data_IF_785770136311
#
_entry.id   IF_785770136311
#
_cell.length_a   1.000
_cell.length_b   1.000
_cell.length_c   1.000
_cell.angle_alpha   90.00
_cell.angle_beta   90.00
_cell.angle_gamma   90.00
#
_symmetry.space_group_name_H-M   'P 1'
#
loop_
_entity.id
_entity.type
_entity.pdbx_description
1 polymer ?
#
# COMPACT_ATOMS: atom_id res chain seq x y z
N UNK A 1 12.45 30.68 -6.87
CA UNK A 1 11.11 31.12 -6.74
C UNK A 1 10.55 30.47 -5.68
N UNK A 2 10.68 31.05 -4.68
CA UNK A 2 10.04 30.31 -3.31
C UNK A 2 8.08 30.12 -3.51
N UNK A 3 7.75 29.35 -4.12
CA UNK A 3 6.57 28.84 -4.30
C UNK A 3 5.95 27.99 -3.26
N UNK A 4 5.05 28.55 -2.15
CA UNK A 4 4.46 27.93 -1.01
C UNK A 4 3.69 27.11 -1.76
N UNK A 5 3.24 25.93 -1.24
CA UNK A 5 2.35 24.85 -1.64
C UNK A 5 2.04 24.31 -0.57
N UNK A 6 0.39 24.69 -0.32
CA UNK A 6 -0.25 23.66 0.33
C UNK A 6 -1.58 23.11 -0.31
N UNK A 7 -1.42 21.79 0.59
CA UNK A 7 -2.51 20.10 0.05
C UNK A 7 -3.61 20.82 1.12
N UNK A 8 -4.55 20.41 0.72
CA UNK A 8 -6.12 20.42 0.81
C UNK A 8 -6.32 19.31 0.71
N UNK A 9 -7.35 18.54 1.99
CA UNK A 9 -8.23 17.25 1.61
C UNK A 9 -9.25 17.45 1.49
N UNK A 10 -9.42 16.66 0.18
CA UNK A 10 -11.05 17.25 -0.47
C UNK A 10 -12.46 16.68 -0.15
N UNK A 11 -12.13 15.68 1.48
CA UNK A 11 -12.89 15.04 2.26
C UNK A 11 -14.22 14.75 1.76
N UNK A 12 -15.25 15.99 1.22
CA UNK A 12 -16.40 16.01 0.83
C UNK A 12 -17.13 16.60 -0.46
N UNK A 13 -15.97 17.07 -1.06
CA UNK A 13 -16.09 18.46 -1.61
C UNK A 13 -16.00 17.66 -3.31
N UNK A 14 -15.01 16.64 -2.79
CA UNK A 14 -14.53 16.71 -4.53
C UNK A 14 -14.66 14.99 -4.40
N UNK A 15 -15.13 14.35 -5.25
CA UNK A 15 -15.61 13.22 -6.22
C UNK A 15 -14.74 13.09 -7.22
N UNK A 16 -13.33 12.25 -7.46
CA UNK A 16 -12.32 11.58 -8.59
C UNK A 16 -12.33 10.56 -8.74
N UNK A 17 -13.06 10.26 -10.10
CA UNK A 17 -12.91 8.83 -10.19
C UNK A 17 -10.71 8.58 -10.99
N UNK A 18 -10.18 8.37 -10.30
CA UNK A 18 -8.74 8.18 -10.64
C UNK A 18 -8.40 7.67 -11.97
N UNK A 19 -9.33 6.46 -12.10
CA UNK A 19 -8.71 5.27 -13.11
C UNK A 19 -10.07 5.29 -13.73
N UNK A 20 -10.33 5.83 -14.76
CA UNK A 20 -11.81 5.57 -15.57
C UNK A 20 -11.20 4.12 -16.24
N UNK A 21 -10.34 3.88 -17.08
CA UNK A 21 -10.30 2.81 -17.97
C UNK A 21 -9.79 1.60 -17.12
N UNK A 22 -9.74 1.34 -15.56
CA UNK A 22 -10.14 0.18 -14.70
C UNK A 22 -8.67 -0.50 -13.99
N UNK A 23 -8.08 -1.43 -13.80
CA UNK A 23 -6.95 -2.19 -13.03
C UNK A 23 -6.04 -1.36 -13.95
N UNK A 24 -6.33 -2.00 -15.11
CA UNK A 24 -4.48 -1.84 -16.16
C UNK A 24 -4.01 -0.50 -15.98
N UNK A 25 -4.93 0.69 -15.67
CA UNK A 25 -4.55 2.01 -15.70
C UNK A 25 -4.18 2.69 -14.64
N UNK A 26 -4.66 1.55 -13.28
CA UNK A 26 -4.32 1.80 -12.23
C UNK A 26 -2.88 0.88 -11.74
N UNK A 27 -2.68 0.49 -12.32
CA UNK A 27 -1.54 -0.99 -12.36
C UNK A 27 -0.18 -0.02 -13.15
N UNK A 28 -0.27 0.68 -14.06
CA UNK A 28 0.54 1.37 -14.92
C UNK A 28 1.05 2.44 -14.47
N UNK A 29 -0.07 3.07 -13.64
CA UNK A 29 0.20 4.44 -12.75
C UNK A 29 1.54 4.30 -11.75
N UNK A 30 0.58 3.16 -10.54
CA UNK A 30 1.42 3.28 -9.55
C UNK A 30 2.89 2.80 -9.57
N UNK A 31 2.95 1.47 -10.91
CA UNK A 31 4.38 1.49 -11.44
C UNK A 31 5.35 2.61 -11.29
N UNK A 32 5.05 3.32 -11.91
CA UNK A 32 5.95 4.68 -12.19
C UNK A 32 5.56 5.62 -10.76
N UNK A 33 4.76 5.71 -10.17
CA UNK A 33 4.76 6.27 -9.00
C UNK A 33 5.73 5.64 -7.86
N UNK A 34 5.60 4.45 -7.36
CA UNK A 34 6.93 3.75 -7.23
C UNK A 34 8.59 3.97 -7.54
N UNK A 35 8.71 3.87 -8.58
CA UNK A 35 10.05 4.61 -8.94
C UNK A 35 10.57 5.80 -8.49
N UNK A 36 9.94 6.76 -8.33
CA UNK A 36 10.14 8.19 -8.38
C UNK A 36 9.95 8.70 -6.77
N UNK A 37 9.02 7.94 -6.02
CA UNK A 37 8.59 8.27 -4.34
C UNK A 37 10.19 8.01 -3.79
N UNK A 38 10.79 6.91 -3.94
CA UNK A 38 11.87 6.31 -2.98
C UNK A 38 12.67 7.41 -2.73
N UNK A 39 13.05 8.23 -4.21
CA UNK A 39 14.33 8.79 -4.32
C UNK A 39 13.87 10.04 -3.64
N UNK A 40 12.75 10.57 -3.01
CA UNK A 40 12.52 11.65 -2.99
C UNK A 40 12.05 11.63 -1.03
N UNK A 41 12.35 10.58 -0.81
CA UNK A 41 11.74 10.01 1.15
C UNK A 41 13.09 10.26 1.64
N UNK A 42 12.79 10.34 2.61
CA UNK A 42 13.74 10.40 3.88
C UNK A 42 14.49 8.90 4.42
N UNK A 43 15.47 8.57 4.32
CA UNK A 43 15.95 7.52 4.82
C UNK A 43 14.90 6.62 6.11
N UNK A 44 14.75 7.14 7.30
CA UNK A 44 14.01 7.55 8.60
C UNK A 44 12.50 6.95 8.38
N UNK A 45 12.15 7.35 7.29
CA UNK A 45 10.63 7.73 6.72
C UNK A 45 10.61 6.41 5.90
N UNK A 46 11.15 5.82 5.60
CA UNK A 46 11.57 4.62 4.43
C UNK A 46 11.76 3.48 5.17
N UNK A 47 12.57 3.55 6.46
CA UNK A 47 12.61 2.77 7.32
C UNK A 47 11.43 2.06 7.87
N UNK A 48 11.05 3.17 8.53
CA UNK A 48 9.73 2.97 9.40
C UNK A 48 8.72 1.96 8.42
N UNK A 49 8.54 3.12 7.46
CA UNK A 49 7.21 2.31 6.44
C UNK A 49 7.76 0.78 5.96
N UNK A 50 8.84 0.80 5.48
CA UNK A 50 8.87 -0.54 5.84
C UNK A 50 8.95 -1.85 6.93
N UNK A 51 9.26 -1.28 7.75
CA UNK A 51 9.15 -2.39 9.21
C UNK A 51 7.52 -2.12 9.67
N UNK A 52 6.63 -1.59 9.03
CA UNK A 52 5.45 -1.57 8.99
C UNK A 52 5.01 -2.11 8.24
N UNK A 53 5.05 -2.22 6.78
CA UNK A 53 5.19 -3.21 5.99
C UNK A 53 5.24 -4.37 6.22
N UNK A 54 6.37 -4.67 6.76
CA UNK A 54 6.89 -6.14 6.95
C UNK A 54 6.25 -7.11 8.06
N UNK A 55 6.01 -5.62 9.05
CA UNK A 55 5.31 -6.61 10.32
C UNK A 55 3.35 -6.93 9.68
N UNK A 56 2.83 -5.85 8.92
CA UNK A 56 1.81 -6.52 8.43
C UNK A 56 1.99 -7.95 7.52
N UNK A 57 2.75 -7.49 7.02
CA UNK A 57 3.15 -8.97 6.09
C UNK A 57 3.48 -10.48 6.77
N UNK A 58 4.25 -10.42 7.91
CA UNK A 58 4.30 -10.97 8.67
C UNK A 58 2.93 -11.71 9.91
N UNK A 59 2.05 -10.74 9.92
CA UNK A 59 0.68 -11.26 10.74
C UNK A 59 0.34 -12.00 9.69
N UNK A 60 -0.24 -11.92 8.33
CA UNK A 60 -0.99 -12.10 7.30
C UNK A 60 -0.52 -14.38 7.18
N UNK A 61 1.16 -14.02 7.02
CA UNK A 61 2.12 -15.77 7.82
C UNK A 61 1.44 -16.01 8.56
N UNK A 62 1.10 -15.04 9.70
CA UNK A 62 0.92 -15.73 11.18
C UNK A 62 -0.45 -16.18 10.79
N UNK A 63 -1.52 -15.71 10.48
CA UNK A 63 -2.78 -15.88 10.07
C UNK A 63 -2.85 -17.08 9.11
N UNK A 64 -2.48 -17.24 8.29
CA UNK A 64 -2.59 -18.78 7.53
C UNK A 64 -1.49 -19.66 8.32
N UNK A 65 -0.69 -19.94 9.19
CA UNK A 65 -0.81 -20.88 9.50
C UNK A 65 -1.04 -21.39 10.97
N UNK A 66 -1.93 -19.85 11.37
CA UNK A 66 -3.02 -20.55 12.19
C UNK A 66 -4.28 -20.78 11.94
N UNK A 67 -4.75 -20.69 10.62
CA UNK A 67 -5.98 -21.29 10.03
C UNK A 67 -5.41 -22.94 9.33
N UNK A 68 -3.89 -23.23 9.10
CA UNK A 68 -3.35 -24.25 8.29
C UNK A 68 -3.02 -25.33 9.24
N UNK A 69 -3.36 -25.02 10.28
CA UNK A 69 -2.03 -25.88 11.42
C UNK A 69 -2.86 -25.73 13.19
N UNK A 70 -2.63 -26.93 13.68
CA UNK A 70 -3.43 -26.44 15.61
C UNK A 70 -2.08 -25.94 16.09
N UNK A 71 -2.28 -24.77 16.24
CA UNK A 71 -1.11 -23.70 17.22
C UNK A 71 -1.72 -23.65 18.36
N UNK A 72 -0.70 -23.51 19.05
CA UNK A 72 -0.90 -23.02 20.72
C UNK A 72 -1.78 -21.75 20.45
N UNK A 73 -2.84 -21.71 21.79
CA UNK A 73 -3.59 -20.69 22.13
C UNK A 73 -3.20 -19.50 22.43
N UNK A 74 -2.02 -19.52 23.15
CA UNK A 74 -1.07 -17.98 22.97
C UNK A 74 -0.32 -17.66 21.82
N UNK A 75 -0.22 -18.18 20.63
CA UNK A 75 0.76 -18.12 19.39
C UNK A 75 -1.20 -17.73 18.71
N UNK A 76 -1.98 -18.19 19.16
CA UNK A 76 -3.79 -17.44 18.12
C UNK A 76 -3.87 -16.14 19.38
N UNK A 77 -3.47 -16.15 20.36
CA UNK A 77 -4.04 -14.92 20.69
C UNK A 77 -3.16 -13.77 20.34
N UNK A 78 -1.52 -13.68 19.86
CA UNK A 78 -0.92 -13.15 19.52
C UNK A 78 -1.40 -12.52 18.45
N UNK A 79 -1.32 -13.52 17.34
CA UNK A 79 -1.38 -13.29 15.69
C UNK A 79 -2.94 -12.55 15.98
N UNK A 80 -4.21 -12.89 16.60
CA UNK A 80 -5.33 -11.90 16.59
C UNK A 80 -5.11 -10.91 16.68
N UNK A 81 -4.80 -10.61 18.43
CA UNK A 81 -4.40 -9.22 18.32
C UNK A 81 -3.36 -8.06 17.85
N UNK A 82 -2.66 -9.12 17.21
CA UNK A 82 -1.45 -8.50 15.77
C UNK A 82 -2.75 -8.08 14.89
N UNK A 83 -3.51 -9.00 14.38
CA UNK A 83 -4.17 -8.24 12.72
C UNK A 83 -5.28 -7.46 13.54
N UNK A 84 -5.90 -6.78 14.88
CA UNK A 84 -6.56 -5.97 15.35
C UNK A 84 -6.27 -5.43 15.22
N UNK A 85 -5.00 -4.88 15.70
CA UNK A 85 -3.93 -3.45 15.87
C UNK A 85 -4.04 -2.77 14.49
N UNK A 86 -3.37 -3.95 13.42
CA UNK A 86 -3.43 -3.69 12.10
C UNK A 86 -4.20 -3.01 11.47
N UNK A 87 -5.87 -3.70 11.49
CA UNK A 87 -7.12 -3.54 11.31
C UNK A 87 -7.29 -1.94 12.27
N UNK A 88 -7.10 -1.73 13.09
CA UNK A 88 -7.44 -0.24 13.65
C UNK A 88 -6.43 0.96 13.16
N UNK A 89 -5.23 0.61 12.53
CA UNK A 89 -4.07 1.42 12.10
C UNK A 89 -4.48 1.92 10.73
N UNK A 90 -5.17 0.54 9.76
CA UNK A 90 -5.71 0.63 8.58
C UNK A 90 -6.65 2.17 8.95
N UNK A 91 -7.93 1.32 9.99
CA UNK A 91 -9.12 2.11 9.84
C UNK A 91 -8.36 4.05 10.10
N UNK A 92 -7.54 4.06 10.71
CA UNK A 92 -7.52 5.27 11.06
C UNK A 92 -6.72 5.95 10.11
N UNK A 93 -5.80 5.58 9.44
CA UNK A 93 -5.37 5.83 8.26
C UNK A 93 -6.55 6.14 6.68
N UNK A 94 -7.05 4.96 6.68
CA UNK A 94 -8.25 5.14 5.57
C UNK A 94 -9.43 6.01 5.75
N UNK A 95 -9.91 6.84 6.79
CA UNK A 95 -10.83 8.07 7.65
C UNK A 95 -9.58 9.28 7.26
N UNK A 96 -8.41 8.94 7.48
CA UNK A 96 -8.07 10.24 7.67
C UNK A 96 -7.64 10.64 5.73
N UNK A 97 -7.29 9.67 4.87
CA UNK A 97 -7.33 9.62 3.40
C UNK A 97 -8.49 10.11 2.66
N UNK A 98 -9.95 9.75 3.36
CA UNK A 98 -11.33 9.34 2.94
C UNK A 98 -11.79 9.20 3.42
N UNK A 99 -13.25 8.99 2.72
CA UNK A 99 -14.21 8.23 2.95
C UNK A 99 -14.59 6.57 2.36
N UNK A 100 -13.29 5.43 3.16
CA UNK A 100 -13.06 4.62 2.99
C UNK A 100 -14.07 3.75 3.98
N UNK A 101 -14.61 2.75 3.54
CA UNK A 101 -15.48 1.40 4.25
C UNK A 101 -14.47 0.83 5.43
N UNK A 102 -15.01 0.68 6.40
CA UNK A 102 -14.23 -0.19 7.76
C UNK A 102 -14.22 -1.39 7.39
N UNK A 103 -14.74 -2.23 5.64
CA UNK A 103 -14.83 -3.51 5.56
C UNK A 103 -13.28 -3.58 4.64
N UNK A 104 -13.38 -2.49 3.99
CA UNK A 104 -11.81 -1.83 3.40
C UNK A 104 -10.58 -1.98 3.89
N UNK A 105 -11.09 -1.36 5.67
CA UNK A 105 -9.37 -1.30 6.47
C UNK A 105 -9.65 -3.30 7.03
N UNK A 106 -10.73 -3.85 7.05
CA UNK A 106 -10.65 -5.08 7.37
C UNK A 106 -9.90 -6.31 6.42
N UNK A 107 -10.20 -5.73 5.00
CA UNK A 107 -9.49 -7.05 4.02
C UNK A 107 -8.45 -6.20 3.59
N UNK A 108 -7.62 -5.23 4.89
CA UNK A 108 -6.04 -5.02 4.13
C UNK A 108 -5.18 -5.94 3.79
N UNK A 109 -5.22 -7.14 4.46
CA UNK A 109 -4.19 -8.51 3.66
C UNK A 109 -4.37 -8.37 2.32
N UNK A 110 -5.80 -8.47 1.93
CA UNK A 110 -5.72 -8.67 0.06
C UNK A 110 -5.34 -7.22 -0.88
N UNK A 111 -5.26 -6.03 0.04
CA UNK A 111 -4.71 -4.49 -0.48
C UNK A 111 -3.30 -4.91 -0.24
N UNK A 112 -2.41 -5.24 0.36
CA UNK A 112 -1.43 -5.07 0.97
C UNK A 112 -0.84 -6.25 -0.28
N UNK A 113 -0.89 -7.05 0.00
CA UNK A 113 -0.50 -8.22 -1.53
C UNK A 113 -0.89 -7.96 -2.76
N UNK A 114 -1.65 -7.27 -3.20
CA UNK A 114 -1.69 -6.25 -4.51
C UNK A 114 -0.71 -5.50 -4.18
N UNK A 115 -0.62 -4.83 -3.46
CA UNK A 115 0.62 -3.65 -3.09
C UNK A 115 2.21 -4.55 -3.44
N UNK A 116 2.29 -5.39 -2.88
CA UNK A 116 3.35 -6.34 -3.09
C UNK A 116 3.77 -6.45 -4.27
N UNK A 117 2.52 -7.36 -5.23
CA UNK A 117 2.75 -7.51 -6.37
C UNK A 117 2.81 -6.39 -7.30
N UNK A 118 2.80 -5.32 -7.15
CA UNK A 118 2.80 -4.14 -7.95
C UNK A 118 4.15 -3.83 -7.42
N UNK A 119 4.48 -3.54 -6.18
CA UNK A 119 6.52 -3.17 -5.89
C UNK A 119 7.51 -3.88 -6.72
N UNK A 120 7.34 -5.48 -6.65
CA UNK A 120 8.22 -6.36 -6.96
C UNK A 120 7.79 -6.53 -8.22
N UNK A 121 6.81 -5.71 -9.12
CA UNK A 121 6.38 -5.98 -10.84
C UNK A 121 7.37 -4.78 -10.76
N UNK A 122 7.21 -3.35 -10.27
CA UNK A 122 8.12 -1.98 -10.83
C UNK A 122 10.20 -2.51 -10.35
N UNK A 123 9.78 -3.79 -9.43
CA UNK A 123 11.89 -3.37 -9.25
C UNK A 123 12.47 -4.31 -10.18
N UNK A 124 11.45 -5.23 -10.92
CA UNK A 124 11.71 -6.07 -11.56
C UNK A 124 11.98 -5.45 -13.77
N UNK A 125 10.64 -4.51 -13.29
CA UNK A 125 10.92 -3.95 -14.67
C UNK A 125 12.33 -2.18 -14.61
N UNK A 126 12.57 -2.19 -13.83
CA UNK A 126 13.63 -1.09 -13.27
C UNK A 126 14.44 -1.99 -13.75
N UNK A 127 15.02 -3.47 -13.03
CA UNK A 127 16.26 -4.15 -13.61
C UNK A 127 16.76 -4.69 -14.79
N UNK A 128 15.14 -4.67 -15.50
CA UNK A 128 14.97 -5.01 -17.21
C UNK A 128 15.36 -4.33 -17.57
N UNK A 129 15.61 -2.93 -17.44
CA UNK A 129 15.76 -1.52 -17.99
C UNK A 129 14.46 -1.09 -18.93
N UNK A 130 13.37 -1.61 -18.46
CA UNK A 130 12.25 -1.53 -18.96
C UNK A 130 11.70 -0.05 -19.28
N UNK A 131 11.95 0.47 -19.52
CA UNK A 131 10.92 2.49 -19.73
C UNK A 131 9.59 2.10 -19.89
N UNK A 132 8.89 2.43 -19.04
CA UNK A 132 7.75 2.98 -18.60
C UNK A 132 6.40 3.51 -19.65
N UNK A 133 6.16 2.94 -20.33
CA UNK A 133 5.78 3.80 -21.66
C UNK A 133 4.50 4.38 -20.95
N UNK A 134 3.81 5.68 -20.72
CA UNK A 134 2.94 6.47 -20.00
C UNK A 134 2.29 7.03 -21.47
N UNK A 135 1.45 6.89 -21.92
CA UNK A 135 0.31 7.88 -22.51
C UNK A 135 0.96 8.19 -24.04
N UNK A 136 2.09 7.05 -24.55
CA UNK A 136 3.09 6.75 -25.70
C UNK A 136 3.86 7.94 -25.84
N UNK A 137 4.56 8.10 -24.77
CA UNK A 137 5.64 8.74 -24.52
C UNK A 137 6.72 7.88 -22.84
N UNK A 138 7.69 7.73 -23.79
CA UNK A 138 8.76 6.79 -23.35
C UNK A 138 9.57 7.54 -22.25
N UNK A 139 9.45 7.16 -20.84
CA UNK A 139 9.81 8.25 -19.88
C UNK A 139 10.93 7.52 -19.07
N UNK A 140 12.10 7.66 -18.89
CA UNK A 140 13.47 7.17 -18.51
C UNK A 140 13.45 7.35 -16.88
#
# INVERSE_FOLDING_TARGET
>A
LNISCSCYLGKESINIRMYPSGLHELWQSWKKGFSGAASHTSGNALLISSLWITSMMLTIVCLIVLLSMQCSPLFATITTAAYIIHWLQCSIVFKLAGQFSLLNALLFPISLLFYQVLFFSSVIDKKRGKSTNWKGREVH
#
